data_IF_353882886848
#
_entry.id   IF_353882886848
#
_cell.length_a   1.000
_cell.length_b   1.000
_cell.length_c   1.000
_cell.angle_alpha   90.00
_cell.angle_beta   90.00
_cell.angle_gamma   90.00
#
_symmetry.space_group_name_H-M   'P 1'
#
loop_
_entity.id
_entity.type
_entity.pdbx_description
1 polymer ?
#
# COMPACT_ATOMS: atom_id res chain seq x y z
N UNK A 1 -12.18 11.17 -9.70
CA UNK A 1 -11.51 9.67 -9.25
C UNK A 1 -11.63 8.78 -10.48
N UNK A 2 -12.04 8.90 -11.74
CA UNK A 2 -11.11 8.21 -13.19
C UNK A 2 -9.80 8.95 -13.25
N UNK A 3 -9.57 10.39 -13.30
CA UNK A 3 -8.36 10.59 -13.36
C UNK A 3 -7.11 9.94 -12.31
N UNK A 4 -7.55 9.77 -11.16
CA UNK A 4 -6.65 9.49 -10.10
C UNK A 4 -6.30 7.78 -10.09
N UNK A 5 -7.00 7.20 -10.66
CA UNK A 5 -6.90 5.87 -10.92
C UNK A 5 -5.77 5.65 -12.07
N UNK A 6 -6.39 6.30 -13.34
CA UNK A 6 -5.45 6.64 -14.79
C UNK A 6 -4.17 6.90 -14.22
N UNK A 7 -3.83 8.04 -13.29
CA UNK A 7 -2.39 8.39 -13.32
C UNK A 7 -1.80 7.12 -12.20
N UNK A 8 -2.43 6.41 -11.17
CA UNK A 8 -2.29 5.35 -10.34
C UNK A 8 -1.34 4.22 -11.62
N UNK A 9 -2.17 3.60 -12.53
CA UNK A 9 -1.79 2.95 -13.20
C UNK A 9 -0.68 3.76 -13.99
N UNK A 10 -0.78 4.33 -14.76
CA UNK A 10 0.87 5.25 -15.58
C UNK A 10 2.27 5.09 -14.21
N UNK A 11 1.95 5.47 -12.96
CA UNK A 11 2.35 5.21 -11.90
C UNK A 11 2.95 4.42 -11.54
N UNK A 12 2.22 3.32 -11.65
CA UNK A 12 3.18 1.72 -12.02
C UNK A 12 4.07 1.38 -13.36
N UNK A 13 3.12 1.88 -14.26
CA UNK A 13 3.46 1.68 -15.78
C UNK A 13 5.24 2.06 -15.54
N UNK A 14 5.32 3.31 -15.07
CA UNK A 14 6.60 3.58 -14.79
C UNK A 14 7.72 3.40 -14.51
N UNK A 15 7.38 2.41 -12.67
CA UNK A 15 8.12 2.10 -12.86
C UNK A 15 8.63 0.09 -13.28
N UNK A 16 7.97 -0.04 -14.92
CA UNK A 16 8.35 -1.19 -15.43
C UNK A 16 9.61 -0.48 -16.50
N UNK A 17 8.94 0.50 -17.14
CA UNK A 17 9.49 1.27 -18.33
C UNK A 17 10.58 1.85 -17.94
N UNK A 18 11.02 2.87 -16.44
CA UNK A 18 11.96 3.48 -16.24
C UNK A 18 13.21 2.60 -15.84
N UNK A 19 13.13 1.78 -16.43
CA UNK A 19 14.63 0.20 -16.60
C UNK A 19 15.57 -0.32 -15.12
N UNK A 20 14.61 0.22 -14.00
CA UNK A 20 14.75 -0.46 -12.95
C UNK A 20 13.74 -1.76 -13.31
N UNK A 21 14.36 -3.30 -13.29
CA UNK A 21 13.73 -4.32 -13.55
C UNK A 21 13.12 -4.65 -12.71
N UNK A 22 11.56 -4.15 -12.15
CA UNK A 22 10.91 -4.55 -11.62
C UNK A 22 10.28 -5.94 -11.58
N UNK A 23 9.97 -6.37 -11.06
CA UNK A 23 9.21 -7.21 -11.02
C UNK A 23 7.76 -7.68 -11.29
N UNK A 24 6.89 -8.59 -12.07
CA UNK A 24 5.06 -7.82 -12.54
C UNK A 24 4.15 -7.84 -11.00
N UNK A 25 4.85 -8.33 -9.87
CA UNK A 25 4.00 -8.15 -8.94
C UNK A 25 4.32 -6.75 -8.04
N UNK A 26 5.66 -5.69 -8.50
CA UNK A 26 5.79 -4.76 -7.94
C UNK A 26 4.71 -3.66 -8.77
N UNK A 27 4.40 -3.84 -10.18
CA UNK A 27 3.74 -3.05 -10.63
C UNK A 27 2.08 -2.61 -9.85
N UNK A 28 1.65 -3.88 -9.47
CA UNK A 28 0.50 -3.97 -8.94
C UNK A 28 0.70 -3.04 -7.51
N UNK A 29 2.13 -3.33 -6.38
CA UNK A 29 1.88 -2.48 -5.56
C UNK A 29 2.04 -0.84 -5.85
N UNK A 30 2.88 -0.50 -7.09
CA UNK A 30 3.48 0.48 -7.27
C UNK A 30 2.10 1.02 -8.12
N UNK A 31 0.64 1.01 -8.43
CA UNK A 31 0.03 0.99 -9.08
C UNK A 31 -1.38 1.36 -7.83
N UNK A 32 -1.61 0.66 -7.21
CA UNK A 32 -1.99 0.78 -5.66
C UNK A 32 -1.50 1.76 -4.79
N UNK A 33 -0.51 1.89 -4.59
CA UNK A 33 0.47 2.63 -4.05
C UNK A 33 -0.27 4.38 -4.76
N UNK A 34 0.24 4.41 -6.14
CA UNK A 34 -0.29 5.96 -6.87
C UNK A 34 -1.52 6.48 -6.60
N UNK A 35 -2.34 4.94 -6.34
CA UNK A 35 -4.03 5.08 -6.35
C UNK A 35 -4.46 6.15 -5.06
N UNK A 36 -3.21 5.54 -3.94
CA UNK A 36 -3.72 5.57 -2.69
C UNK A 36 -3.14 7.15 -2.54
N UNK A 37 -2.09 7.62 -2.84
CA UNK A 37 -1.43 8.45 -2.82
C UNK A 37 -2.27 9.71 -3.14
N UNK A 38 -2.49 9.37 -4.50
CA UNK A 38 -3.44 10.54 -5.32
C UNK A 38 -4.63 10.80 -4.50
N UNK A 39 -5.43 9.47 -4.12
CA UNK A 39 -6.87 9.95 -3.36
C UNK A 39 -6.35 10.97 -1.88
N UNK A 40 -5.11 10.55 -1.39
CA UNK A 40 -4.72 11.45 -0.43
C UNK A 40 -4.50 13.06 -1.10
N UNK A 41 -3.85 13.46 -1.83
CA UNK A 41 -3.49 14.41 -2.21
C UNK A 41 -5.16 15.17 -2.93
N UNK A 42 -5.73 14.59 -3.28
CA UNK A 42 -7.19 15.13 -3.30
C UNK A 42 -7.89 15.56 -2.42
N UNK A 43 -7.79 14.78 -1.12
CA UNK A 43 -8.66 14.92 -0.31
C UNK A 43 -8.09 15.78 0.47
N UNK A 44 -6.50 15.73 1.13
CA UNK A 44 -5.98 16.29 2.22
C UNK A 44 -5.44 17.39 2.10
N UNK A 45 -4.74 17.61 0.75
CA UNK A 45 -3.63 17.72 -0.10
C UNK A 45 -2.28 17.39 0.15
N UNK A 46 -0.93 18.43 -0.19
CA UNK A 46 0.09 17.84 -0.82
C UNK A 46 0.76 17.49 0.70
N UNK A 47 0.85 17.83 1.82
CA UNK A 47 1.71 17.64 3.28
C UNK A 47 1.50 15.65 3.48
N UNK A 48 0.33 15.71 3.61
CA UNK A 48 -0.67 14.04 4.05
C UNK A 48 -0.49 13.17 2.47
N UNK A 49 -0.14 13.70 1.49
CA UNK A 49 0.30 12.62 0.27
C UNK A 49 1.91 12.38 0.96
N UNK A 50 3.02 13.28 0.73
CA UNK A 50 4.15 13.17 0.75
C UNK A 50 4.28 12.20 2.38
N UNK A 51 3.74 12.55 3.29
CA UNK A 51 3.41 11.62 4.32
C UNK A 51 3.62 9.88 4.47
N UNK A 52 2.51 9.79 3.84
CA UNK A 52 1.93 8.05 3.30
C UNK A 52 3.10 8.14 2.48
N UNK A 53 3.10 8.61 1.17
CA UNK A 53 4.33 7.92 0.70
C UNK A 53 5.63 7.39 1.05
N UNK A 54 5.93 8.49 1.86
CA UNK A 54 6.95 8.30 2.87
C UNK A 54 7.26 7.09 3.97
N UNK A 55 6.29 7.06 4.59
CA UNK A 55 5.73 6.10 5.76
C UNK A 55 5.66 4.61 4.78
N UNK A 56 4.94 4.38 3.82
CA UNK A 56 5.04 3.18 3.44
C UNK A 56 6.40 3.20 2.57
N UNK A 57 7.31 3.59 1.95
CA UNK A 57 8.72 3.62 1.58
C UNK A 57 9.75 3.31 2.68
N UNK A 58 9.52 4.24 3.43
CA UNK A 58 10.40 3.79 4.51
C UNK A 58 10.53 3.75 6.43
N UNK A 59 9.31 3.12 6.47
CA UNK A 59 8.35 2.27 7.32
C UNK A 59 9.92 1.28 8.03
N UNK A 60 10.04 0.16 7.29
CA UNK A 60 10.38 -1.14 6.88
C UNK A 60 12.05 -0.80 7.55
N UNK A 61 12.71 0.17 6.38
CA UNK A 61 13.94 0.50 6.42
C UNK A 61 14.24 1.06 7.63
N UNK A 62 13.66 1.92 7.92
CA UNK A 62 13.97 2.73 9.41
C UNK A 62 14.24 1.92 10.76
N UNK A 63 13.60 0.77 10.75
CA UNK A 63 13.47 0.01 11.27
C UNK A 63 15.14 -0.59 11.11
N UNK A 64 15.67 -1.43 10.17
CA UNK A 64 16.47 -1.94 9.68
C UNK A 64 17.58 -0.91 9.65
N UNK A 65 17.35 0.39 9.50
CA UNK A 65 18.72 0.99 10.00
C UNK A 65 18.79 1.61 10.96
N UNK A 66 17.81 1.24 11.85
CA UNK A 66 17.74 1.51 13.98
C UNK A 66 18.87 0.05 14.20
N UNK A 67 18.53 -0.56 13.79
CA UNK A 67 18.87 -1.69 13.94
C UNK A 67 20.25 -2.21 13.83
N UNK A 68 20.92 -1.74 12.65
CA UNK A 68 22.37 -1.78 12.07
C UNK A 68 23.03 -0.59 12.30
N UNK A 69 22.40 0.29 12.91
CA UNK A 69 23.10 1.51 13.60
C UNK A 69 23.20 0.89 14.85
N UNK A 70 22.48 0.10 15.89
CA UNK A 70 23.01 -0.22 17.28
C UNK A 70 23.69 -1.52 17.30
N UNK A 71 23.37 -2.56 16.65
CA UNK A 71 24.29 -3.98 16.31
C UNK A 71 25.34 -4.17 15.28
N UNK A 72 25.76 -3.21 14.35
CA UNK A 72 26.85 -3.56 13.48
C UNK A 72 26.56 -4.59 12.49
N UNK A 73 25.14 -4.64 12.32
CA UNK A 73 24.51 -5.67 11.29
C UNK A 73 25.12 -4.67 10.17
N UNK A 74 25.63 -5.07 8.86
CA UNK A 74 25.71 -4.27 7.21
C UNK A 74 24.10 -4.13 7.05
N UNK A 75 23.71 -3.41 6.63
CA UNK A 75 22.53 -3.73 5.58
C UNK A 75 22.82 -3.58 4.52
N UNK A 76 22.34 -5.10 3.60
CA UNK A 76 22.65 -5.40 2.13
C UNK A 76 20.97 -5.93 2.06
N UNK A 77 20.96 -5.77 0.46
CA UNK A 77 19.81 -5.68 -0.18
C UNK A 77 19.20 -7.07 -0.07
N UNK A 78 19.84 -8.73 0.64
CA UNK A 78 19.67 -9.59 1.36
C UNK A 78 19.11 -9.15 3.06
N UNK A 79 19.33 -8.20 3.58
CA UNK A 79 19.27 -8.59 5.08
C UNK A 79 17.65 -9.10 5.56
N UNK A 80 17.47 -10.20 6.10
CA UNK A 80 16.24 -10.54 6.15
C UNK A 80 16.41 -10.88 8.36
N UNK A 81 15.75 -9.81 8.24
CA UNK A 81 15.62 -9.69 9.82
C UNK A 81 13.46 -10.49 9.97
N UNK A 82 14.19 -10.85 10.99
CA UNK A 82 12.67 -11.64 11.27
C UNK A 82 11.69 -11.01 12.03
N UNK A 83 11.60 -10.18 12.54
CA UNK A 83 10.68 -8.85 12.76
C UNK A 83 10.49 -7.82 11.90
N UNK A 84 11.33 -7.71 10.47
CA UNK A 84 11.07 -6.74 9.66
C UNK A 84 9.98 -7.76 9.09
N UNK A 85 10.52 -9.41 8.55
CA UNK A 85 9.48 -9.99 7.96
C UNK A 85 7.85 -10.15 8.81
N UNK A 86 7.65 -10.32 10.10
CA UNK A 86 6.87 -10.20 10.52
C UNK A 86 6.25 -9.05 10.38
N UNK A 87 6.86 -7.66 10.43
CA UNK A 87 6.04 -6.61 10.20
C UNK A 87 5.32 -6.94 8.87
N UNK A 88 6.06 -7.40 7.95
CA UNK A 88 5.63 -7.00 6.58
C UNK A 88 4.29 -7.99 6.69
N UNK A 89 4.54 -9.17 7.02
CA UNK A 89 3.14 -9.94 6.88
C UNK A 89 1.91 -9.28 7.80
N UNK A 90 2.79 -8.54 9.10
CA UNK A 90 1.44 -8.59 9.92
C UNK A 90 0.43 -7.68 8.82
N UNK A 91 1.01 -6.46 8.02
CA UNK A 91 0.22 -5.44 7.41
C UNK A 91 -0.11 -5.85 6.34
N UNK A 92 0.48 -6.58 5.58
CA UNK A 92 -0.11 -7.72 4.18
C UNK A 92 -1.90 -8.40 5.00
N UNK A 93 -1.54 -9.54 6.34
CA UNK A 93 -2.91 -9.88 7.36
C UNK A 93 -3.79 -8.88 7.08
N UNK A 94 -3.32 -7.79 8.02
CA UNK A 94 -4.13 -6.74 8.75
C UNK A 94 -4.99 -6.20 7.35
N UNK A 95 -4.67 -6.05 6.24
CA UNK A 95 -4.85 -5.08 5.18
C UNK A 95 -6.06 -6.12 4.65
N UNK A 96 -5.60 -7.22 4.06
CA UNK A 96 -6.71 -8.29 3.62
C UNK A 96 -7.94 -8.70 4.52
N UNK A 97 -7.59 -8.74 5.53
CA UNK A 97 -9.42 -8.46 6.83
C UNK A 97 -9.89 -6.80 6.34
N UNK A 98 -9.33 -6.05 6.81
CA UNK A 98 -9.49 -4.36 6.12
C UNK A 98 -10.45 -4.53 5.25
N UNK A 99 -9.76 -5.08 4.03
CA UNK A 99 -10.63 -4.78 2.99
C UNK A 99 -11.83 -6.16 3.01
N UNK A 100 -12.03 -7.55 3.49
CA UNK A 100 -12.51 -8.10 3.58
C UNK A 100 -13.97 -7.88 4.56
N UNK A 101 -13.73 -7.37 5.48
CA UNK A 101 -14.49 -6.72 6.27
C UNK A 101 -15.66 -5.46 5.53
N UNK A 102 -14.93 -4.87 4.34
CA UNK A 102 -15.33 -3.79 4.02
C UNK A 102 -16.36 -4.64 2.48
N UNK A 103 -15.82 -5.68 2.04
CA UNK A 103 -16.54 -6.22 1.39
C UNK A 103 -17.65 -6.75 1.82
N UNK A 104 -17.59 -7.88 2.98
CA UNK A 104 -19.16 -8.41 3.75
C UNK A 104 -19.62 -6.93 3.80
N UNK A 105 -19.50 -6.08 4.92
CA UNK A 105 -20.60 -5.11 5.02
C UNK A 105 -21.35 -4.19 3.65
N UNK A 106 -20.46 -4.09 2.77
CA UNK A 106 -21.16 -3.50 1.48
C UNK A 106 -22.41 -4.47 0.89
N UNK A 107 -22.22 -6.01 0.75
CA UNK A 107 -22.69 -6.42 0.51
C UNK A 107 -24.10 -6.95 0.94
N UNK A 108 -23.95 -7.29 2.73
CA UNK A 108 -24.79 -6.94 3.40
C UNK A 108 -25.65 -5.83 3.50
N UNK A 109 -25.15 -4.82 3.38
CA UNK A 109 -26.16 -3.35 2.92
C UNK A 109 -26.92 -3.51 1.70
N UNK A 110 -26.31 -3.89 0.52
CA UNK A 110 -27.27 -4.17 -0.51
C UNK A 110 -28.38 -5.19 -0.57
N UNK A 111 -28.15 -6.30 -0.01
CA UNK A 111 -29.30 -7.24 0.81
C UNK A 111 -30.59 -6.87 1.60
N UNK A 112 -29.83 -6.07 2.80
CA UNK A 112 -30.92 -5.13 3.27
C UNK A 112 -31.64 -4.20 2.58
N UNK A 113 -30.66 -3.23 1.69
CA UNK A 113 -31.94 -2.64 0.84
C UNK A 113 -32.70 -3.63 0.40
N UNK A 114 -32.30 -4.48 -0.94
CA UNK A 114 -32.89 -4.84 -1.65
C UNK A 114 -34.27 -5.60 -0.91
N UNK A 115 -34.26 -5.89 0.43
CA UNK A 115 -35.32 -6.53 1.15
C UNK A 115 -36.53 -5.11 1.45
N UNK A 116 -35.78 -4.73 1.57
CA UNK A 116 -36.87 -3.22 2.11
C UNK A 116 -37.46 -2.71 0.73
N UNK A 117 -36.63 -2.54 -0.09
CA UNK A 117 -37.75 -2.06 -1.81
C UNK A 117 -38.97 -3.23 -2.20
N UNK A 118 -38.79 -4.34 -1.37
CA UNK A 118 -39.90 -5.46 -1.68
C UNK A 118 -40.97 -5.78 -0.87
N UNK A 119 -40.83 -4.59 0.60
CA UNK A 119 -42.10 -4.42 1.11
C UNK A 119 -42.83 -3.37 0.93
#
# INVERSE_FOLDING_TARGET
MALIITIGIFFGAAHIISGTPWSPGKFTQAAIAGIIIGWVYVRYGLGPAILIHWSTNYFIYSYLFFISAIGQVPISNETVNPFSNTLEQLLIVTGAIAISIKILNYVRSRQESTTINQL
#
